data_IF_062274319390
#
_entry.id   IF_062274319390
#
_cell.length_a   1.000
_cell.length_b   1.000
_cell.length_c   1.000
_cell.angle_alpha   90.00
_cell.angle_beta   90.00
_cell.angle_gamma   90.00
#
_symmetry.space_group_name_H-M   'P 1'
#
loop_
_entity.id
_entity.type
_entity.pdbx_description
1 polymer ?
#
# COMPACT_ATOMS: atom_id res chain seq x y z
N UNK A 1 5.20 -16.42 4.23
CA UNK A 1 5.39 -17.87 3.77
C UNK A 1 5.75 -18.74 5.06
N UNK A 2 5.96 -20.25 5.02
CA UNK A 2 6.13 -20.82 5.75
C UNK A 2 7.77 -21.71 4.84
N UNK A 3 8.22 -21.70 4.14
CA UNK A 3 8.89 -22.15 3.50
C UNK A 3 9.31 -22.02 2.01
N UNK A 4 10.02 -22.67 1.30
CA UNK A 4 10.57 -22.31 -0.20
C UNK A 4 11.82 -23.39 -0.55
N UNK A 5 11.36 -23.67 -1.74
CA UNK A 5 12.74 -24.73 -2.31
C UNK A 5 13.37 -23.90 -3.46
N UNK A 6 14.52 -23.57 -3.25
CA UNK A 6 15.98 -22.76 -4.20
C UNK A 6 16.20 -23.43 -4.84
N UNK A 7 16.94 -23.30 -5.76
CA UNK A 7 18.12 -23.73 -6.61
C UNK A 7 19.41 -22.53 -6.55
N UNK A 8 20.20 -22.40 -5.81
CA UNK A 8 21.66 -21.77 -5.82
C UNK A 8 22.57 -21.82 -6.86
N UNK A 9 23.32 -20.87 -6.75
CA UNK A 9 24.21 -20.35 -7.94
C UNK A 9 25.17 -21.45 -8.58
N UNK A 10 25.05 -22.28 -7.27
CA UNK A 10 25.88 -23.75 -8.07
C UNK A 10 25.17 -24.74 -8.23
N UNK A 11 23.53 -24.90 -8.92
CA UNK A 11 22.99 -24.92 -8.77
C UNK A 11 22.34 -26.67 -8.17
N UNK A 12 22.60 -26.40 -7.05
CA UNK A 12 21.90 -27.18 -5.77
C UNK A 12 20.88 -26.68 -5.38
N UNK A 13 19.96 -27.72 -5.33
CA UNK A 13 18.40 -27.58 -4.65
C UNK A 13 18.40 -27.90 -3.30
N UNK A 14 17.97 -26.73 -2.55
CA UNK A 14 17.67 -26.83 -1.06
C UNK A 14 16.15 -26.57 -0.52
N UNK A 15 15.74 -26.90 0.41
CA UNK A 15 14.88 -26.76 0.98
C UNK A 15 14.85 -25.71 2.13
N UNK A 16 14.29 -24.02 2.19
CA UNK A 16 14.44 -22.85 3.28
C UNK A 16 13.40 -23.13 3.70
N UNK A 17 13.43 -22.78 5.28
CA UNK A 17 12.20 -22.44 6.42
C UNK A 17 13.12 -22.00 7.74
N UNK A 18 11.65 -21.65 8.72
CA UNK A 18 12.62 -20.85 9.91
C UNK A 18 13.40 -21.71 10.73
N UNK A 19 13.45 -22.62 10.59
CA UNK A 19 14.57 -23.76 11.58
C UNK A 19 15.34 -24.63 10.26
N UNK A 20 15.53 -24.28 8.62
CA UNK A 20 16.37 -25.21 8.20
C UNK A 20 16.79 -23.61 7.04
N UNK A 21 18.31 -23.94 7.00
CA UNK A 21 18.81 -22.81 6.07
C UNK A 21 17.94 -20.98 6.32
N UNK A 22 18.00 -20.96 7.68
CA UNK A 22 17.16 -20.09 7.97
C UNK A 22 17.50 -18.70 7.55
N UNK A 23 18.78 -18.52 7.23
CA UNK A 23 19.40 -17.08 6.37
C UNK A 23 18.91 -16.56 5.23
N UNK A 24 19.32 -17.75 4.53
CA UNK A 24 18.09 -18.01 2.89
C UNK A 24 17.00 -17.42 3.17
N UNK A 25 16.25 -18.26 3.96
CA UNK A 25 14.71 -18.11 4.19
C UNK A 25 14.40 -16.90 4.64
N UNK A 26 15.14 -15.66 5.24
CA UNK A 26 14.82 -14.37 5.63
C UNK A 26 15.28 -13.53 4.29
N UNK A 27 16.64 -13.89 3.84
CA UNK A 27 16.79 -13.17 2.44
C UNK A 27 15.94 -13.44 1.15
N UNK A 28 15.60 -14.16 0.82
CA UNK A 28 14.63 -14.76 0.47
C UNK A 28 12.87 -13.88 0.33
N UNK A 29 12.80 -14.05 1.77
CA UNK A 29 11.58 -13.26 2.04
C UNK A 29 11.76 -11.53 1.22
N UNK A 30 12.90 -11.18 1.53
CA UNK A 30 12.95 -9.47 1.26
C UNK A 30 13.27 -9.38 -0.25
N UNK A 31 14.72 -10.17 -0.58
CA UNK A 31 15.41 -10.27 -1.91
C UNK A 31 15.52 -11.52 -3.14
N UNK A 32 14.35 -11.97 -3.25
CA UNK A 32 14.67 -12.91 -3.61
C UNK A 32 15.25 -13.41 -5.16
N UNK A 33 15.47 -12.46 -5.74
CA UNK A 33 16.41 -12.76 -6.64
C UNK A 33 18.36 -12.36 -6.27
N UNK A 34 18.31 -12.33 -5.21
CA UNK A 34 19.67 -12.16 -5.12
C UNK A 34 20.34 -13.61 -4.14
N UNK A 35 19.28 -14.42 -3.79
CA UNK A 35 19.68 -15.59 -2.92
C UNK A 35 19.80 -16.65 -3.91
N UNK A 36 19.21 -16.55 -4.80
CA UNK A 36 18.89 -17.89 -5.75
C UNK A 36 17.32 -17.90 -6.85
N UNK A 37 17.17 -19.19 -7.07
CA UNK A 37 15.99 -19.02 -7.88
C UNK A 37 15.26 -20.08 -6.80
N UNK A 38 13.93 -19.24 -6.82
CA UNK A 38 12.76 -19.81 -6.30
C UNK A 38 12.02 -20.46 -7.23
N UNK A 39 12.15 -21.65 -6.98
CA UNK A 39 10.89 -22.60 -7.95
C UNK A 39 9.84 -23.14 -6.95
N UNK A 40 9.69 -22.80 -5.65
CA UNK A 40 8.41 -23.23 -5.28
C UNK A 40 8.11 -22.21 -3.83
N UNK A 41 6.86 -22.14 -3.50
CA UNK A 41 7.01 -21.47 -2.26
C UNK A 41 5.83 -22.05 -0.94
N UNK A 42 5.93 -22.70 -0.49
CA UNK A 42 4.58 -23.03 0.49
C UNK A 42 4.17 -22.42 1.75
N UNK A 43 2.84 -21.55 1.44
CA UNK A 43 2.24 -20.58 2.05
C UNK A 43 1.11 -21.28 3.26
N UNK A 44 1.32 -20.51 4.51
CA UNK A 44 0.36 -21.05 5.39
C UNK A 44 -1.24 -19.72 4.82
N UNK A 45 -1.91 -20.76 4.48
CA UNK A 45 -3.54 -20.22 4.07
C UNK A 45 -4.21 -19.30 5.30
N UNK A 46 -4.79 -18.46 5.34
CA UNK A 46 -5.58 -17.98 6.16
C UNK A 46 -7.13 -18.24 6.16
N UNK A 47 -8.19 -18.32 6.90
CA UNK A 47 -9.31 -18.53 6.18
C UNK A 47 -10.09 -17.69 5.73
N UNK A 48 -10.61 -17.35 4.39
CA UNK A 48 -10.73 -16.16 4.23
C UNK A 48 -12.06 -15.87 5.26
N UNK A 49 -12.31 -14.31 5.44
CA UNK A 49 -13.63 -13.82 6.15
C UNK A 49 -14.83 -13.87 5.13
N UNK A 50 -16.01 -14.41 5.83
CA UNK A 50 -17.07 -14.69 5.02
C UNK A 50 -17.47 -13.56 4.30
N UNK A 51 -17.50 -12.11 4.71
CA UNK A 51 -17.93 -10.93 4.68
C UNK A 51 -16.92 -9.85 5.34
N UNK A 52 -16.79 -8.82 4.33
CA UNK A 52 -15.68 -8.01 4.40
C UNK A 52 -16.27 -6.56 4.08
N UNK A 53 -16.53 -5.38 4.32
CA UNK A 53 -16.76 -4.27 3.96
C UNK A 53 -15.86 -3.43 3.48
N UNK A 54 -16.03 -3.37 1.75
CA UNK A 54 -15.63 -2.61 1.11
C UNK A 54 -15.79 -1.64 1.02
N UNK A 55 -15.02 -0.39 0.99
CA UNK A 55 -15.31 1.18 0.68
C UNK A 55 -14.45 1.72 -0.11
N UNK A 56 -14.72 3.19 -0.86
CA UNK A 56 -13.94 4.09 -1.15
C UNK A 56 -15.00 5.29 -0.93
N UNK A 57 -13.98 5.97 -0.68
CA UNK A 57 -14.29 7.78 -0.31
C UNK A 57 -13.72 8.58 -1.14
N UNK A 58 -14.33 9.45 -2.00
CA UNK A 58 -13.51 10.54 -2.89
C UNK A 58 -13.96 12.04 -1.87
N UNK A 59 -12.84 12.52 -2.22
CA UNK A 59 -12.67 13.87 -2.14
C UNK A 59 -12.31 15.07 -3.19
N UNK A 60 -13.15 15.51 -4.06
CA UNK A 60 -12.95 16.46 -5.03
C UNK A 60 -13.14 17.70 -4.70
N UNK A 61 -11.97 18.60 -5.00
CA UNK A 61 -11.68 19.96 -4.58
C UNK A 61 -11.29 20.37 -5.34
N UNK A 62 -11.29 21.50 -6.76
CA UNK A 62 -10.55 21.97 -7.90
C UNK A 62 -9.76 22.36 -7.39
N UNK A 63 -9.94 23.28 -6.28
CA UNK A 63 -9.69 24.39 -5.73
C UNK A 63 -8.65 24.08 -4.75
N UNK A 64 -8.39 22.88 -4.22
CA UNK A 64 -7.82 22.65 -3.25
C UNK A 64 -6.09 22.77 -2.90
N UNK A 65 -5.41 23.91 -2.23
CA UNK A 65 -4.27 24.07 -1.85
C UNK A 65 -3.16 22.84 -1.57
N UNK A 66 -1.85 23.38 -1.76
CA UNK A 66 -1.27 22.33 -1.46
C UNK A 66 -1.21 22.10 0.61
N UNK A 67 -1.65 23.12 0.82
CA UNK A 67 -1.87 22.98 2.65
C UNK A 67 -2.96 21.73 2.68
N UNK A 68 -4.21 22.46 2.51
CA UNK A 68 -5.68 21.11 2.24
C UNK A 68 -5.22 20.35 2.23
N UNK A 69 -4.27 19.83 0.96
CA UNK A 69 -3.59 18.15 0.33
C UNK A 69 -2.29 17.44 1.71
N UNK A 70 -1.83 18.56 2.49
CA UNK A 70 -0.99 17.88 3.20
C UNK A 70 -1.81 17.41 4.89
N UNK A 71 -2.32 18.81 4.91
CA UNK A 71 -3.42 18.22 5.90
C UNK A 71 -4.45 16.96 6.32
N UNK A 72 -4.98 16.95 5.08
CA UNK A 72 -5.56 15.26 4.73
C UNK A 72 -4.27 14.10 5.16
N UNK A 73 -3.47 14.42 4.07
CA UNK A 73 -2.41 13.25 4.10
C UNK A 73 -1.81 13.09 5.76
N UNK A 74 -1.65 14.15 6.49
CA UNK A 74 -1.19 13.91 7.96
C UNK A 74 -2.10 13.36 8.95
N UNK A 75 -3.41 13.80 8.75
CA UNK A 75 -4.61 13.13 9.07
C UNK A 75 -4.61 11.94 9.09
N UNK A 76 -4.67 11.15 7.49
CA UNK A 76 -4.54 10.01 7.66
C UNK A 76 -3.56 8.95 7.86
N UNK A 77 -2.27 9.44 7.81
CA UNK A 77 -0.88 8.97 8.42
C UNK A 77 -1.48 9.07 9.98
N UNK A 78 -1.51 9.91 10.58
CA UNK A 78 -1.81 9.72 12.13
C UNK A 78 -2.90 8.75 12.39
N UNK A 79 -3.63 8.62 11.53
CA UNK A 79 -4.83 8.24 11.79
C UNK A 79 -4.74 6.47 11.36
N UNK A 80 -3.89 6.11 10.68
CA UNK A 80 -3.38 4.90 10.28
C UNK A 80 -2.19 4.37 11.27
N UNK A 81 -1.68 5.00 12.47
CA UNK A 81 -0.71 4.93 13.17
C UNK A 81 -2.11 3.92 14.61
N UNK A 82 -3.22 4.01 14.17
CA UNK A 82 -4.13 3.93 15.35
C UNK A 82 -5.30 2.97 14.63
N UNK A 83 -4.85 2.67 13.53
CA UNK A 83 -5.98 2.03 12.59
C UNK A 83 -5.68 0.40 13.29
N UNK A 84 -6.97 -0.40 13.65
CA UNK A 84 -6.78 -1.54 14.11
C UNK A 84 -6.57 -3.09 12.67
N UNK A 85 -6.01 -3.91 12.96
CA UNK A 85 -5.37 -5.01 12.12
C UNK A 85 -6.30 -5.11 11.05
N UNK A 86 -7.53 -5.16 11.29
CA UNK A 86 -8.98 -5.51 10.28
C UNK A 86 -9.18 -4.57 9.27
N UNK A 87 -7.91 -3.36 9.03
CA UNK A 87 -8.40 -2.06 8.24
C UNK A 87 -7.17 -1.85 7.39
N UNK A 88 -7.42 -2.20 6.11
CA UNK A 88 -7.15 -2.34 5.22
C UNK A 88 -7.07 -0.83 4.17
N UNK A 89 -6.47 -0.09 4.34
CA UNK A 89 -6.86 2.08 3.37
C UNK A 89 -5.76 1.86 2.95
N UNK A 90 -6.12 2.24 1.42
CA UNK A 90 -4.91 3.19 0.69
C UNK A 90 -5.22 4.73 0.57
N UNK A 91 -4.81 5.63 0.30
CA UNK A 91 -5.25 7.01 -0.01
C UNK A 91 -4.62 6.88 -1.85
N UNK A 92 -5.18 7.01 -2.82
CA UNK A 92 -4.72 7.62 -3.63
C UNK A 92 -5.51 8.88 -4.38
N UNK A 93 -4.33 9.61 -4.89
CA UNK A 93 -4.12 11.37 -5.62
C UNK A 93 -3.90 11.47 -6.96
N UNK A 94 -5.13 11.83 -7.53
CA UNK A 94 -4.90 12.22 -8.57
C UNK A 94 -4.91 13.50 -9.11
N UNK A 95 -4.65 13.98 -9.98
CA UNK A 95 -4.71 15.41 -10.81
C UNK A 95 -4.19 16.65 -9.98
N UNK A 96 -3.26 15.99 -9.46
CA UNK A 96 -2.77 16.91 -8.68
C UNK A 96 -3.06 17.67 -7.17
N UNK A 97 -3.53 16.47 -6.67
CA UNK A 97 -4.32 16.85 -5.33
C UNK A 97 -6.07 16.96 -5.46
N UNK A 98 -6.24 17.43 -6.77
CA UNK A 98 -7.76 17.78 -6.51
C UNK A 98 -8.79 16.57 -6.35
N UNK A 99 -8.24 14.93 -6.39
CA UNK A 99 -9.16 14.18 -6.63
C UNK A 99 -8.11 13.36 -5.97
N UNK A 100 -9.02 13.07 -3.94
CA UNK A 100 -8.69 11.98 -3.66
C UNK A 100 -9.38 11.06 -3.10
N UNK A 101 -8.93 9.70 -3.37
CA UNK A 101 -9.86 8.72 -2.73
C UNK A 101 -9.00 7.63 -1.78
N UNK A 102 -9.63 7.61 -0.79
CA UNK A 102 -9.34 6.42 0.41
C UNK A 102 -10.23 4.98 0.32
N UNK A 103 -9.42 4.13 -0.37
CA UNK A 103 -10.25 2.93 -0.80
C UNK A 103 -9.24 2.28 -0.03
N UNK A 104 -10.28 0.69 0.52
CA UNK A 104 -9.89 -0.30 1.07
C UNK A 104 -11.33 -1.36 1.35
N UNK A 105 -10.64 -2.01 2.57
CA UNK A 105 -11.61 -3.49 2.80
C UNK A 105 -11.45 -3.26 4.13
N UNK A 106 -12.56 -3.47 5.01
CA UNK A 106 -11.81 -3.73 6.17
C UNK A 106 -12.80 -5.05 6.91
N UNK A 107 -12.01 -6.15 7.44
CA UNK A 107 -12.50 -7.06 8.31
C UNK A 107 -13.58 -7.45 9.12
N UNK A 108 -14.66 -6.93 9.30
CA UNK A 108 -15.18 -6.57 10.20
C UNK A 108 -16.97 -6.36 10.34
N UNK A 109 -17.83 -5.77 11.08
CA UNK A 109 -19.12 -5.67 11.30
C UNK A 109 -19.46 -3.89 10.62
N UNK A 110 -20.36 -3.20 10.55
CA UNK A 110 -20.56 -1.63 10.04
C UNK A 110 -20.17 -1.24 10.92
N UNK A 111 -20.64 -1.47 12.37
CA UNK A 111 -20.65 -0.56 13.48
C UNK A 111 -19.07 -0.21 13.86
N UNK A 112 -18.25 -1.11 13.77
CA UNK A 112 -17.03 -1.09 14.36
C UNK A 112 -16.75 -0.26 12.98
N UNK A 113 -16.85 0.00 11.60
CA UNK A 113 -16.24 0.05 10.68
C UNK A 113 -16.54 1.22 10.85
N UNK A 114 -17.60 1.81 11.03
CA UNK A 114 -17.79 3.45 11.65
C UNK A 114 -17.23 3.80 12.96
N UNK A 115 -16.96 3.29 13.51
CA UNK A 115 -16.66 3.88 14.81
C UNK A 115 -14.76 4.03 14.52
N UNK A 116 -13.84 3.30 13.52
CA UNK A 116 -13.16 3.50 13.11
C UNK A 116 -12.59 4.42 12.37
N UNK A 117 -13.46 4.70 11.57
CA UNK A 117 -13.39 6.11 10.35
C UNK A 117 -13.80 6.91 11.05
N UNK A 118 -14.23 7.26 11.73
CA UNK A 118 -15.55 8.37 12.46
C UNK A 118 -14.03 9.59 12.67
N UNK A 119 -12.87 9.02 13.14
CA UNK A 119 -11.51 9.90 13.73
C UNK A 119 -10.79 10.72 12.58
N UNK A 120 -10.97 9.62 11.15
CA UNK A 120 -10.30 10.44 10.35
C UNK A 120 -11.24 11.25 9.46
N UNK A 121 -12.63 11.44 9.76
CA UNK A 121 -13.59 12.00 8.96
C UNK A 121 -13.87 13.54 9.24
N UNK A 122 -13.72 13.01 10.70
CA UNK A 122 -13.75 14.42 11.57
C UNK A 122 -12.42 15.21 11.27
N UNK A 123 -11.18 14.78 11.05
CA UNK A 123 -9.86 15.38 10.56
C UNK A 123 -10.19 15.75 9.15
N UNK A 124 -10.31 15.17 8.10
CA UNK A 124 -10.26 15.13 6.45
C UNK A 124 -11.86 16.08 6.61
N UNK A 125 -12.72 15.97 7.22
CA UNK A 125 -14.09 16.81 6.64
C UNK A 125 -14.78 15.48 5.91
N UNK A 126 -16.09 15.87 5.51
CA UNK A 126 -16.95 14.69 4.75
C UNK A 126 -16.42 14.27 3.16
N UNK A 127 -16.59 13.48 2.74
CA UNK A 127 -16.34 13.01 1.39
C UNK A 127 -16.86 13.16 0.67
N UNK A 128 -16.52 14.07 -0.93
CA UNK A 128 -17.78 14.49 -1.77
C UNK A 128 -18.24 12.93 -2.75
N UNK A 129 -17.82 11.81 -2.16
CA UNK A 129 -19.04 10.47 -2.48
C UNK A 129 -18.64 9.13 -2.02
N UNK A 130 -19.43 8.26 -1.94
CA UNK A 130 -19.04 7.33 -0.69
C UNK A 130 -19.80 6.33 -1.32
N UNK A 131 -18.75 5.10 -1.38
CA UNK A 131 -19.14 3.71 -1.64
C UNK A 131 -18.49 2.78 -0.36
N UNK A 132 -19.60 2.19 0.69
CA UNK A 132 -19.89 1.47 1.35
C UNK A 132 -20.66 0.11 1.21
N UNK A 133 -20.11 -0.91 1.06
CA UNK A 133 -21.00 -2.01 0.54
C UNK A 133 -20.16 -3.30 1.27
N UNK A 134 -21.31 -4.05 1.85
CA UNK A 134 -20.98 -5.57 2.39
C UNK A 134 -20.47 -6.82 1.21
N UNK A 135 -19.52 -7.12 0.94
CA UNK A 135 -19.12 -7.92 -0.02
C UNK A 135 -18.75 -9.68 0.47
N UNK A 136 -18.83 -11.07 -0.18
CA UNK A 136 -17.79 -11.71 -0.42
C UNK A 136 -16.43 -11.45 -0.72
N UNK A 137 -15.47 -12.09 -0.01
CA UNK A 137 -14.18 -12.36 0.18
C UNK A 137 -13.45 -12.35 -1.91
N UNK A 138 -14.21 -13.40 -2.47
CA UNK A 138 -13.69 -13.45 -3.62
C UNK A 138 -14.36 -12.22 -4.57
N UNK A 139 -15.53 -11.80 -4.13
CA UNK A 139 -15.97 -10.55 -5.20
C UNK A 139 -14.85 -9.92 -4.54
N UNK A 140 -14.79 -9.12 -3.90
CA UNK A 140 -13.35 -7.96 -3.34
C UNK A 140 -12.32 -8.41 -4.68
N UNK A 141 -11.79 -9.62 -4.31
CA UNK A 141 -10.66 -9.09 -5.35
C UNK A 141 -10.84 -9.25 -6.72
N UNK A 142 -12.34 -9.57 -7.37
CA UNK A 142 -12.81 -9.26 -8.72
C UNK A 142 -12.55 -7.85 -8.73
N UNK A 143 -13.49 -7.16 -7.61
CA UNK A 143 -13.34 -5.69 -7.54
C UNK A 143 -11.96 -5.32 -7.59
N UNK A 144 -11.53 -6.05 -6.85
CA UNK A 144 -9.98 -5.12 -6.68
C UNK A 144 -8.86 -5.61 -8.46
N UNK A 145 -9.25 -6.05 -8.73
CA UNK A 145 -8.85 -6.63 -10.09
C UNK A 145 -9.96 -5.53 -11.25
N UNK A 146 -10.46 -4.34 -11.03
CA UNK A 146 -10.67 -3.52 -12.50
C UNK A 146 -11.89 -4.18 -12.52
N UNK A 147 -12.64 -5.74 -11.83
CA UNK A 147 -13.57 -6.26 -12.53
C UNK A 147 -13.66 -7.34 -13.50
N UNK A 148 -12.38 -7.72 -13.95
CA UNK A 148 -11.71 -8.78 -14.79
C UNK A 148 -11.61 -10.15 -13.92
N UNK A 149 -11.83 -10.70 -14.67
CA UNK A 149 -11.97 -12.43 -14.13
C UNK A 149 -10.49 -12.90 -13.48
N UNK A 150 -10.44 -13.24 -12.42
CA UNK A 150 -9.20 -13.43 -11.55
C UNK A 150 -8.50 -14.71 -12.45
N UNK A 151 -8.61 -15.36 -13.06
CA UNK A 151 -7.78 -16.83 -13.95
C UNK A 151 -7.38 -15.79 -14.90
N UNK A 152 -5.87 -16.02 -15.11
CA UNK A 152 -5.31 -15.42 -15.76
C UNK A 152 -4.90 -16.03 -17.02
N UNK A 153 -5.70 -17.46 -17.28
CA UNK A 153 -5.56 -18.50 -18.47
C UNK A 153 -5.49 -17.68 -19.43
N UNK A 154 -5.54 -17.59 -20.45
CA UNK A 154 -5.68 -16.92 -21.64
C UNK A 154 -6.07 -15.70 -22.08
N UNK A 155 -5.73 -14.84 -20.90
CA UNK A 155 -5.65 -13.12 -20.76
C UNK A 155 -4.40 -12.77 -21.67
N UNK A 156 -4.85 -12.06 -22.52
CA UNK A 156 -3.75 -11.19 -23.08
C UNK A 156 -2.30 -10.37 -22.14
N UNK A 157 -1.17 -10.54 -22.80
CA UNK A 157 -0.79 -9.81 -22.01
C UNK A 157 -0.87 -8.35 -22.50
N UNK A 158 -0.78 -7.22 -21.07
CA UNK A 158 -1.16 -5.34 -21.26
C UNK A 158 0.21 -4.92 -20.80
N UNK A 159 0.87 -4.36 -21.84
CA UNK A 159 1.98 -3.50 -21.25
C UNK A 159 1.52 -1.79 -21.31
N UNK A 160 1.30 -1.59 -19.50
CA UNK A 160 1.72 0.31 -19.53
C UNK A 160 3.21 0.13 -18.65
N UNK A 161 3.83 0.97 -19.52
CA UNK A 161 5.15 1.31 -18.69
C UNK A 161 5.04 2.74 -17.64
N UNK A 162 5.41 2.15 -16.48
CA UNK A 162 5.42 3.18 -15.63
C UNK A 162 6.99 3.36 -14.63
N UNK A 163 6.91 4.81 -14.29
CA UNK A 163 8.18 4.92 -13.18
C UNK A 163 7.78 4.81 -11.51
N UNK A 164 8.26 4.18 -11.12
CA UNK A 164 7.82 4.59 -9.91
C UNK A 164 9.04 5.10 -8.79
N UNK A 165 9.02 6.33 -8.09
CA UNK A 165 9.60 6.84 -6.98
C UNK A 165 9.39 6.48 -6.05
N UNK A 166 9.63 6.13 -4.89
CA UNK A 166 9.38 5.69 -3.51
C UNK A 166 10.28 6.61 -2.86
N UNK A 167 10.06 7.56 -2.49
CA UNK A 167 10.55 8.59 -1.50
C UNK A 167 10.53 8.24 -0.16
N UNK A 168 11.63 8.39 0.82
CA UNK A 168 12.03 8.21 2.12
C UNK A 168 11.39 8.76 2.68
N UNK A 169 9.98 9.16 3.35
CA UNK A 169 9.47 9.82 4.32
C UNK A 169 9.49 9.44 5.69
N UNK A 170 9.77 10.48 6.83
CA UNK A 170 8.95 9.89 7.96
C UNK A 170 7.82 9.87 8.07
N UNK A 171 6.88 9.16 8.91
CA UNK A 171 5.57 9.18 9.02
C UNK A 171 4.54 10.26 9.77
N UNK A 172 5.47 11.35 9.79
CA UNK A 172 5.03 12.27 10.40
C UNK A 172 6.01 13.57 10.07
N UNK A 173 6.05 14.16 8.74
CA UNK A 173 6.84 15.09 8.39
C UNK A 173 6.03 16.18 8.37
N UNK A 174 7.14 17.34 9.27
CA UNK A 174 6.22 18.60 9.38
C UNK A 174 6.76 19.71 8.96
N UNK A 175 7.69 19.91 8.18
CA UNK A 175 8.79 20.59 7.72
C UNK A 175 9.53 20.44 5.80
N UNK A 176 9.17 21.42 5.68
CA UNK A 176 7.85 22.01 5.36
C UNK A 176 6.38 21.44 5.41
N UNK A 177 5.39 21.66 6.15
CA UNK A 177 4.23 21.12 5.75
C UNK A 177 3.57 21.01 4.52
N UNK A 178 3.87 21.95 3.63
CA UNK A 178 3.92 21.79 2.45
C UNK A 178 4.01 21.03 1.38
N UNK A 179 5.21 20.23 1.91
CA UNK A 179 6.13 19.52 0.94
C UNK A 179 5.74 18.64 -0.29
N UNK A 180 5.07 17.45 0.47
CA UNK A 180 4.07 16.66 -0.06
C UNK A 180 3.05 16.79 -1.00
N UNK A 181 2.19 17.82 -0.43
CA UNK A 181 1.18 18.89 -1.10
C UNK A 181 1.82 19.34 -2.65
N UNK A 182 2.81 20.15 -2.59
CA UNK A 182 3.70 20.55 -3.70
C UNK A 182 4.14 19.53 -4.29
N UNK A 183 4.68 18.43 -4.21
CA UNK A 183 5.29 17.24 -5.11
C UNK A 183 3.66 16.96 -5.79
N UNK A 184 2.85 16.66 -5.39
CA UNK A 184 2.01 16.40 -6.23
C UNK A 184 1.04 17.36 -7.38
N UNK A 185 1.68 18.97 -7.11
CA UNK A 185 0.88 19.55 -7.72
C UNK A 185 1.93 20.61 -9.07
N UNK A 186 3.16 19.77 -8.33
CA UNK A 186 3.99 20.07 -9.38
C UNK A 186 4.18 19.87 -10.85
N UNK A 187 3.18 20.45 -11.94
CA UNK A 187 3.18 20.43 -13.06
C UNK A 187 4.76 19.80 -13.82
N UNK A 188 5.07 18.63 -14.47
CA UNK A 188 6.09 19.05 -14.97
C UNK A 188 6.70 19.91 -16.27
N UNK A 189 7.42 20.57 -15.91
CA UNK A 189 8.31 21.12 -16.92
C UNK A 189 8.82 19.97 -17.85
N UNK A 190 8.43 20.09 -19.30
CA UNK A 190 8.94 19.27 -20.21
C UNK A 190 10.97 19.25 -20.47
N UNK A 191 11.52 18.47 -19.79
CA UNK A 191 13.10 18.99 -20.18
C UNK A 191 13.69 19.06 -18.79
N UNK A 192 13.24 19.04 -17.14
CA UNK A 192 13.90 19.67 -16.33
C UNK A 192 13.42 18.47 -15.31
N UNK A 193 14.68 17.97 -15.20
CA UNK A 193 14.46 16.70 -13.72
C UNK A 193 14.73 17.58 -12.63
N UNK A 194 13.20 17.27 -11.27
CA UNK A 194 13.36 18.60 -10.23
C UNK A 194 14.80 17.97 -9.34
N UNK A 195 15.95 19.12 -8.96
CA UNK A 195 16.88 18.87 -7.97
C UNK A 195 16.14 18.66 -6.73
N UNK A 196 15.92 17.86 -5.82
CA UNK A 196 15.81 17.34 -4.64
C UNK A 196 16.75 17.64 -4.08
N UNK A 197 17.14 19.42 -3.36
CA UNK A 197 17.56 19.42 -2.50
C UNK A 197 17.45 19.47 -1.04
N UNK A 198 17.40 17.90 -0.62
CA UNK A 198 17.25 17.43 0.75
C UNK A 198 18.36 16.98 1.29
N UNK A 199 18.92 17.22 2.29
CA UNK A 199 20.03 16.86 3.36
C UNK A 199 19.68 16.46 4.29
N UNK A 200 19.46 14.78 4.59
CA UNK A 200 19.20 14.40 6.09
C UNK A 200 20.38 13.49 6.50
N UNK A 201 20.55 13.28 6.99
CA UNK A 201 21.85 12.29 7.75
C UNK A 201 21.33 11.18 8.64
N UNK A 202 21.60 10.03 7.87
CA UNK A 202 20.76 8.56 8.01
C UNK A 202 20.55 8.21 9.89
N UNK A 203 20.24 7.91 11.02
CA UNK A 203 20.39 7.53 11.87
C UNK A 203 20.37 5.72 11.69
N UNK A 204 21.33 4.58 11.77
CA UNK A 204 21.12 3.00 11.64
C UNK A 204 20.38 2.69 13.06
N UNK A 205 19.12 2.05 11.77
CA UNK A 205 18.85 0.91 12.55
C UNK A 205 17.07 0.96 11.61
N UNK A 206 17.27 -0.36 10.90
CA UNK A 206 15.71 -0.42 10.34
C UNK A 206 15.72 -2.32 10.93
N UNK A 207 14.83 -2.72 12.13
CA UNK A 207 14.25 -4.23 11.85
C UNK A 207 13.07 -4.12 10.63
N UNK A 208 13.25 -5.18 10.07
CA UNK A 208 12.49 -5.65 8.77
C UNK A 208 11.42 -5.94 9.38
N UNK A 209 10.32 -5.99 9.31
CA UNK A 209 8.93 -6.99 8.81
C UNK A 209 8.94 -8.15 8.62
N UNK A 210 8.78 -9.26 9.36
CA UNK A 210 8.82 -10.88 9.20
C UNK A 210 7.95 -11.14 10.66
N UNK A 211 6.77 -11.15 10.05
CA UNK A 211 5.72 -11.59 11.56
C UNK A 211 5.76 -12.96 11.83
N UNK A 212 6.33 -13.22 13.24
CA UNK A 212 5.56 -14.33 14.24
C UNK A 212 4.27 -14.93 13.76
#
# INVERSE_FOLDING_TARGET
MIGADLVLANGTAIHVSPTENADLFWSICEAPPSSGIVTQRTMRIRKAPNKVIRYAYKFIDPDRSPEKLANIQHAYQVWGLTAPEEMGMVANVWQGGKVIEMAGYYMGNQDDFDRVTAPLFNATGQPSTTYVQERDWIAVLTEADGGAPLSTKGSPEQHDPFYVVVPTYSPIMTDPPDALGQYFTITPVPGTLPTPGMNASLPSDRSFFCGH
#
